data_IF_085515600392
#
_entry.id   IF_085515600392
#
_cell.length_a   1.000
_cell.length_b   1.000
_cell.length_c   1.000
_cell.angle_alpha   90.00
_cell.angle_beta   90.00
_cell.angle_gamma   90.00
#
_symmetry.space_group_name_H-M   'P 1'
#
loop_
_entity.id
_entity.type
_entity.pdbx_description
1 polymer ?
#
# COMPACT_ATOMS: atom_id res chain seq x y z
N UNK A 1 -19.50 7.48 0.99
CA UNK A 1 -18.93 7.38 2.11
C UNK A 1 -18.10 6.92 2.78
N UNK A 2 -17.47 5.80 2.31
CA UNK A 2 -16.53 5.44 2.49
C UNK A 2 -14.90 6.22 2.04
N UNK A 3 -14.87 7.03 1.20
CA UNK A 3 -13.81 8.27 1.22
C UNK A 3 -12.65 8.49 2.43
N UNK A 4 -11.96 8.31 2.77
CA UNK A 4 -10.83 9.08 3.31
C UNK A 4 -10.79 8.51 5.33
N UNK A 5 -11.74 7.03 5.11
CA UNK A 5 -11.55 6.21 5.99
C UNK A 5 -9.90 5.11 6.05
N UNK A 6 -9.98 5.63 7.24
CA UNK A 6 -8.63 4.32 7.42
C UNK A 6 -8.95 2.81 7.85
N UNK A 7 -8.10 2.00 7.38
CA UNK A 7 -8.41 0.62 7.38
C UNK A 7 -7.17 -0.11 7.77
N UNK A 8 -6.75 -1.39 8.82
CA UNK A 8 -6.12 -1.97 8.95
C UNK A 8 -6.12 -3.21 7.19
N UNK A 9 -4.88 -3.85 6.85
CA UNK A 9 -4.78 -4.57 5.80
C UNK A 9 -3.27 -5.02 5.95
N UNK A 10 -3.42 -6.04 4.68
CA UNK A 10 -2.24 -6.68 4.64
C UNK A 10 -1.74 -6.48 3.21
N UNK A 11 -0.43 -6.74 3.22
CA UNK A 11 0.31 -6.39 2.02
C UNK A 11 0.12 -7.73 1.23
N UNK A 12 -0.92 -7.53 0.05
CA UNK A 12 -1.11 -9.22 -0.46
C UNK A 12 -0.20 -9.13 -1.75
N UNK A 13 0.50 -8.35 -2.44
CA UNK A 13 0.92 -7.90 -3.78
C UNK A 13 2.51 -6.90 -3.99
N UNK A 14 3.33 -7.63 -4.68
CA UNK A 14 4.93 -6.38 -3.92
C UNK A 14 4.48 -6.13 -5.73
N UNK A 15 5.03 -4.62 -6.08
CA UNK A 15 5.24 -4.65 -7.72
C UNK A 15 6.04 -3.26 -7.92
N UNK A 16 6.60 -3.49 -9.24
CA UNK A 16 7.64 -2.27 -8.96
C UNK A 16 7.43 -0.81 -9.03
N UNK A 17 5.70 -0.76 -9.41
CA UNK A 17 5.17 0.57 -8.62
C UNK A 17 4.61 0.95 -8.09
N UNK A 18 4.58 -0.03 -7.00
CA UNK A 18 3.75 -0.32 -6.06
C UNK A 18 2.94 -1.02 -4.88
N UNK A 19 2.44 -1.42 -3.43
CA UNK A 19 1.69 -2.57 -3.15
C UNK A 19 0.31 -2.16 -2.80
N UNK A 20 -0.17 -3.79 -3.23
CA UNK A 20 -1.67 -3.99 -3.23
C UNK A 20 -1.95 -4.49 -1.64
N UNK A 21 -2.95 -3.92 -1.22
CA UNK A 21 -3.16 -4.16 -0.04
C UNK A 21 -4.74 -4.77 0.55
N UNK A 22 -5.12 -5.81 0.72
CA UNK A 22 -6.09 -6.63 1.16
C UNK A 22 -6.83 -5.96 2.30
N UNK A 23 -7.71 -5.68 2.92
CA UNK A 23 -8.26 -5.02 3.89
C UNK A 23 -8.71 -5.86 4.70
N UNK A 24 -8.16 -5.75 6.21
CA UNK A 24 -8.70 -7.13 7.41
C UNK A 24 -9.92 -7.56 7.56
N UNK A 25 -11.05 -6.13 7.72
CA UNK A 25 -12.64 -6.26 7.61
C UNK A 25 -12.96 -6.88 6.25
N UNK A 26 -12.69 -6.95 5.10
CA UNK A 26 -13.19 -6.93 4.03
C UNK A 26 -12.66 -7.60 2.90
N UNK A 27 -13.05 -8.51 2.01
CA UNK A 27 -11.98 -8.80 0.91
C UNK A 27 -11.55 -7.96 -0.20
N UNK A 28 -11.33 -6.38 0.04
CA UNK A 28 -11.84 -5.65 -0.59
C UNK A 28 -10.14 -5.43 -0.59
N UNK A 29 -9.92 -5.10 -2.29
CA UNK A 29 -7.97 -4.81 -2.71
C UNK A 29 -7.73 -3.56 -3.14
N UNK A 30 -6.92 -3.01 -2.95
CA UNK A 30 -6.40 -1.54 -3.49
C UNK A 30 -4.82 -1.74 -3.35
N UNK A 31 -4.87 -0.19 -4.70
CA UNK A 31 -3.28 0.20 -4.50
C UNK A 31 -2.96 0.78 -4.12
N UNK A 32 -1.69 0.98 -3.12
CA UNK A 32 -0.71 1.94 -3.00
C UNK A 32 0.77 2.40 -3.61
N UNK A 33 0.34 3.22 -3.99
CA UNK A 33 1.52 3.33 -5.16
C UNK A 33 2.83 3.91 -4.42
N UNK A 34 3.80 3.69 -5.58
CA UNK A 34 5.52 3.63 -4.69
C UNK A 34 5.71 5.47 -4.21
N UNK A 35 4.74 6.57 -4.83
CA UNK A 35 4.91 7.79 -4.87
C UNK A 35 4.22 8.34 -4.13
N UNK A 36 3.43 7.51 -2.83
CA UNK A 36 2.20 7.48 -2.06
C UNK A 36 3.23 7.06 -0.87
N UNK A 37 4.28 6.08 -0.69
CA UNK A 37 5.27 5.78 0.39
C UNK A 37 5.83 6.94 0.91
N UNK A 38 6.43 7.15 2.12
CA UNK A 38 7.41 7.96 2.73
C UNK A 38 8.67 7.87 1.77
N UNK A 39 9.13 9.88 1.75
CA UNK A 39 10.15 10.43 1.18
C UNK A 39 11.27 9.07 1.22
N UNK A 40 11.50 8.33 0.38
CA UNK A 40 12.50 7.58 0.16
C UNK A 40 12.58 6.87 -1.79
N UNK A 41 14.03 6.83 -1.74
CA UNK A 41 13.81 5.99 -3.73
C UNK A 41 13.95 5.13 -2.77
N UNK A 42 12.80 3.89 -3.22
CA UNK A 42 11.95 2.28 -3.11
C UNK A 42 12.55 1.74 -4.43
N UNK A 43 13.48 0.47 -4.36
CA UNK A 43 13.86 -0.51 -4.81
C UNK A 43 12.75 -2.14 -4.83
N UNK A 44 12.42 -2.51 -5.66
CA UNK A 44 11.53 -3.79 -6.09
C UNK A 44 12.59 -4.62 -5.89
N UNK A 45 12.26 -5.56 -4.53
CA UNK A 45 13.10 -6.59 -4.49
C UNK A 45 11.99 -8.09 -4.77
N UNK A 46 11.89 -8.54 -6.11
CA UNK A 46 11.29 -9.41 -6.48
C UNK A 46 11.52 -10.81 -5.52
N UNK A 47 12.49 -11.36 -4.94
CA UNK A 47 12.98 -12.61 -4.44
C UNK A 47 12.52 -12.54 -2.78
N UNK A 48 12.54 -11.40 -2.63
CA UNK A 48 11.70 -10.82 -1.18
C UNK A 48 10.74 -10.73 -1.22
N UNK A 49 9.62 -10.68 -2.09
CA UNK A 49 8.38 -9.75 -2.28
C UNK A 49 8.09 -8.55 -1.31
N UNK A 50 9.01 -7.62 -1.63
CA UNK A 50 9.24 -6.38 -0.81
C UNK A 50 9.81 -5.20 -1.84
N UNK A 51 9.14 -4.06 -1.07
CA UNK A 51 9.62 -2.57 -1.41
C UNK A 51 10.50 -2.08 -0.38
N UNK A 52 11.56 -1.81 -0.85
CA UNK A 52 12.89 -1.15 0.57
C UNK A 52 13.55 0.09 0.01
N UNK A 53 12.90 0.82 0.82
CA UNK A 53 13.69 2.22 1.22
C UNK A 53 15.25 1.95 1.19
N UNK A 54 16.04 2.91 0.18
CA UNK A 54 17.50 2.83 -0.24
C UNK A 54 17.89 3.98 1.08
N UNK A 55 17.06 4.98 1.61
CA UNK A 55 17.76 5.60 2.53
C UNK A 55 17.29 5.49 4.07
N UNK A 56 16.19 4.77 4.44
CA UNK A 56 15.49 4.47 5.39
C UNK A 56 15.53 3.04 5.83
N UNK A 57 15.68 2.06 4.99
CA UNK A 57 15.62 0.89 5.25
C UNK A 57 13.84 0.18 5.37
N UNK A 58 13.38 1.42 5.51
CA UNK A 58 11.93 0.81 5.41
C UNK A 58 11.31 0.00 4.56
N UNK A 59 11.05 -1.15 4.69
CA UNK A 59 10.52 -2.28 4.32
C UNK A 59 9.15 -2.42 4.01
N UNK A 60 8.84 -2.58 3.06
CA UNK A 60 6.86 -3.00 2.72
C UNK A 60 7.30 -4.37 1.90
N UNK A 61 6.45 -5.79 2.96
CA UNK A 61 6.82 -6.60 2.65
C UNK A 61 5.58 -7.48 2.30
N UNK A 62 5.09 -8.21 1.39
CA UNK A 62 3.98 -9.85 1.15
C UNK A 62 3.88 -9.73 2.77
N UNK A 63 2.36 -10.10 3.20
CA UNK A 63 2.20 -10.25 5.01
C UNK A 63 2.30 -9.12 5.80
N UNK A 64 2.94 -8.16 5.34
CA UNK A 64 3.11 -7.10 6.11
C UNK A 64 1.50 -6.52 6.64
N UNK A 65 0.85 -6.35 8.00
CA UNK A 65 -0.44 -5.61 8.23
C UNK A 65 0.19 -4.15 8.39
N UNK A 66 -0.54 -3.24 7.57
CA UNK A 66 -0.21 -1.75 7.47
C UNK A 66 -1.57 -0.58 7.58
N UNK A 67 -1.63 0.32 8.03
CA UNK A 67 -2.92 1.14 8.04
C UNK A 67 -2.57 1.96 7.01
N UNK A 68 -3.57 2.07 6.05
CA UNK A 68 -4.14 2.86 5.15
C UNK A 68 -5.28 3.72 4.86
N UNK A 69 -5.51 4.23 4.07
CA UNK A 69 -6.83 4.99 3.99
C UNK A 69 -7.39 5.51 2.55
N UNK A 70 -8.30 5.41 2.36
CA UNK A 70 -9.33 4.76 1.23
C UNK A 70 -9.41 6.27 0.46
N UNK A 71 -8.60 6.79 -0.47
CA UNK A 71 -8.07 7.87 -1.83
C UNK A 71 -9.34 8.17 -2.74
N UNK A 72 -9.44 6.51 -3.34
CA UNK A 72 -10.18 6.53 -4.78
C UNK A 72 -10.99 5.29 -4.14
N UNK A 73 -12.11 5.22 -5.29
CA UNK A 73 -13.04 3.60 -5.85
C UNK A 73 -13.72 4.06 -7.15
N UNK A 74 -13.10 3.37 -7.82
CA UNK A 74 -14.12 3.46 -9.42
C UNK A 74 -14.76 1.73 -9.35
N UNK A 75 -15.95 1.46 -9.28
CA UNK A 75 -16.24 0.77 -9.05
C UNK A 75 -16.76 0.04 -10.83
N UNK A 76 -16.79 1.01 -11.83
CA UNK A 76 -16.88 0.28 -12.85
C UNK A 76 -15.44 -0.19 -13.34
N UNK A 77 -14.34 0.23 -12.79
CA UNK A 77 -12.89 -0.52 -13.35
C UNK A 77 -12.42 -0.94 -12.59
N UNK A 78 -13.29 -1.77 -11.51
CA UNK A 78 -12.34 -2.39 -10.27
C UNK A 78 -11.26 -1.62 -9.80
N UNK A 79 -11.04 -0.47 -9.62
CA UNK A 79 -9.82 0.36 -8.96
C UNK A 79 -10.37 0.96 -8.24
N UNK A 80 -9.05 0.81 -7.01
CA UNK A 80 -9.35 0.86 -5.50
C UNK A 80 -7.91 1.86 -5.32
N UNK A 81 -7.82 3.19 -4.76
CA UNK A 81 -6.31 3.62 -4.76
C UNK A 81 -6.43 3.75 -2.57
N UNK A 82 -5.27 3.51 -2.38
CA UNK A 82 -4.91 3.97 -1.33
C UNK A 82 -3.46 4.68 -1.30
N UNK A 83 -3.90 5.69 0.56
CA UNK A 83 -2.11 6.19 0.41
C UNK A 83 -2.25 5.61 2.30
N UNK A 84 -0.72 5.50 2.56
CA UNK A 84 -0.62 4.85 4.08
C UNK A 84 -1.09 5.93 4.99
N UNK A 85 -1.90 5.60 5.85
CA UNK A 85 -2.46 6.51 6.97
C UNK A 85 -1.58 7.40 8.02
N UNK A 86 -0.06 6.47 8.00
CA UNK A 86 1.02 7.04 8.95
C UNK A 86 2.06 7.67 8.01
N UNK A 87 1.77 8.88 7.31
CA UNK A 87 2.58 9.55 6.63
C UNK A 87 3.21 10.77 7.98
N UNK A 88 4.19 10.19 8.75
CA UNK A 88 5.11 11.36 9.91
C UNK A 88 6.33 11.66 8.95
N UNK A 89 5.97 12.90 8.68
CA UNK A 89 7.03 13.54 8.39
C UNK A 89 8.21 13.42 9.54
#
# INVERSE_FOLDING_TARGET
>A
DKLGEEYFGIISGVVPFGIFVELEETLVEGLVHVKDLPDDHYFYDEKKFSMIGKNTGVTFRLGNRIKVKLVRVKPNENIIDFILADQKV
#
